data_IF_533134662941
#
_entry.id   IF_533134662941
#
_cell.length_a   1.000
_cell.length_b   1.000
_cell.length_c   1.000
_cell.angle_alpha   90.00
_cell.angle_beta   90.00
_cell.angle_gamma   90.00
#
_symmetry.space_group_name_H-M   'P 1'
#
loop_
_entity.id
_entity.type
_entity.pdbx_description
1 polymer ?
#
# COMPACT_ATOMS: atom_id res chain seq x y z
N UNK A 1 13.28 -4.70 -2.97
CA UNK A 1 12.02 -5.46 -2.49
C UNK A 1 11.02 -6.20 -3.61
N UNK A 2 10.82 -7.03 -3.85
CA UNK A 2 9.75 -8.22 -4.93
C UNK A 2 7.84 -7.77 -4.31
N UNK A 3 7.34 -8.18 -5.35
CA UNK A 3 5.86 -7.56 -4.85
C UNK A 3 5.47 -9.08 -4.06
N UNK A 4 4.78 -8.65 -3.23
CA UNK A 4 3.77 -10.11 -2.56
C UNK A 4 2.83 -10.51 -3.62
N UNK A 5 3.64 -11.66 -4.44
CA UNK A 5 2.71 -12.10 -5.47
C UNK A 5 1.69 -13.10 -4.84
N UNK A 6 2.13 -13.65 -3.65
CA UNK A 6 1.69 -14.93 -3.14
C UNK A 6 0.21 -14.14 -2.13
N UNK A 7 0.51 -13.14 -1.18
CA UNK A 7 -0.45 -12.76 -0.86
C UNK A 7 -1.70 -11.78 -2.06
N UNK A 8 -1.36 -11.30 -2.94
CA UNK A 8 -2.03 -10.86 -3.76
C UNK A 8 -2.95 -12.16 -4.86
N UNK A 9 -2.05 -13.19 -4.80
CA UNK A 9 -2.86 -14.52 -5.63
C UNK A 9 -3.85 -15.12 -4.53
N UNK A 10 -3.48 -14.74 -3.28
CA UNK A 10 -4.08 -15.84 -2.09
C UNK A 10 -5.54 -14.50 -1.41
N UNK A 11 -5.58 -13.45 -1.92
CA UNK A 11 -6.35 -12.45 -1.43
C UNK A 11 -8.20 -12.45 -2.14
N UNK A 12 -8.89 -12.52 -1.73
CA UNK A 12 -10.47 -12.89 -2.09
C UNK A 12 -11.51 -11.70 -1.64
N UNK A 13 -11.13 -10.50 -1.29
CA UNK A 13 -11.69 -9.55 -0.91
C UNK A 13 -11.39 -8.57 -2.49
N UNK A 14 -12.11 -7.36 -2.42
CA UNK A 14 -12.16 -6.01 -3.38
C UNK A 14 -10.88 -6.02 -4.05
N UNK A 15 -9.95 -6.04 -4.71
CA UNK A 15 -8.65 -6.02 -5.86
C UNK A 15 -8.85 -4.53 -6.05
N UNK A 16 -9.71 -3.75 -6.28
CA UNK A 16 -9.83 -2.27 -6.69
C UNK A 16 -9.31 -1.62 -5.44
N UNK A 17 -9.93 -2.17 -3.70
CA UNK A 17 -10.15 -1.19 -2.86
C UNK A 17 -8.01 -1.77 -2.40
N UNK A 18 -8.00 -2.56 -2.34
CA UNK A 18 -6.65 -3.13 -1.54
C UNK A 18 -5.59 -2.70 -2.57
N UNK A 19 -5.86 -2.44 -4.07
CA UNK A 19 -5.00 -1.63 -5.07
C UNK A 19 -4.49 -0.16 -4.74
N UNK A 20 -5.90 0.55 -4.80
CA UNK A 20 -5.47 2.04 -4.07
C UNK A 20 -5.39 2.64 -3.25
N UNK A 21 -5.41 1.35 -1.74
CA UNK A 21 -4.68 1.10 -0.25
C UNK A 21 -3.22 0.90 -0.91
N UNK A 22 -2.82 0.68 -1.67
CA UNK A 22 -0.69 0.06 -1.90
C UNK A 22 -0.61 1.22 -2.11
N UNK A 23 -1.54 1.84 -3.33
CA UNK A 23 -0.69 2.99 -3.76
C UNK A 23 -1.06 3.86 -3.31
N UNK A 24 -2.01 4.68 -2.38
CA UNK A 24 -1.87 5.49 -1.49
C UNK A 24 -1.19 5.41 -0.49
N UNK A 25 -0.74 4.22 0.09
CA UNK A 25 0.25 3.79 1.31
C UNK A 25 1.53 3.94 0.69
N UNK A 26 2.19 3.66 -0.48
CA UNK A 26 3.45 3.84 -1.42
C UNK A 26 3.55 5.53 -1.38
N UNK A 27 2.22 6.16 -1.95
CA UNK A 27 3.22 7.48 -1.62
C UNK A 27 2.99 8.14 -0.79
N UNK A 28 2.37 7.71 0.41
CA UNK A 28 2.80 8.19 1.65
C UNK A 28 4.52 7.82 2.23
N UNK A 29 4.94 6.97 1.88
CA UNK A 29 6.43 6.09 2.26
C UNK A 29 7.08 7.13 1.51
N UNK A 30 7.01 7.30 0.01
CA UNK A 30 7.71 8.27 -0.46
C UNK A 30 7.46 9.34 -0.47
N UNK A 31 6.90 10.18 0.33
CA UNK A 31 6.30 11.37 1.07
C UNK A 31 7.43 11.50 2.49
N UNK A 32 7.57 10.62 3.24
CA UNK A 32 7.94 10.32 4.64
C UNK A 32 9.31 10.11 4.48
N UNK A 33 10.12 9.57 2.87
CA UNK A 33 11.33 9.70 3.49
C UNK A 33 12.48 10.89 3.14
N UNK A 34 13.26 10.66 4.09
CA UNK A 34 14.25 11.83 4.50
C UNK A 34 15.55 11.44 3.39
N UNK A 35 15.82 12.19 2.94
CA UNK A 35 16.94 12.26 1.79
C UNK A 35 18.18 11.40 1.91
N UNK A 36 18.51 11.19 3.63
CA UNK A 36 19.61 10.45 4.00
C UNK A 36 19.68 8.79 4.17
N UNK A 37 18.30 8.36 3.85
CA UNK A 37 17.74 6.92 4.16
C UNK A 37 18.65 6.25 2.81
N UNK A 38 20.05 5.78 2.91
CA UNK A 38 20.74 5.12 1.82
C UNK A 38 20.23 3.62 1.98
N UNK A 39 18.59 3.37 2.38
CA UNK A 39 17.92 2.07 2.43
C UNK A 39 17.26 1.72 1.34
N UNK A 40 16.92 2.65 0.39
CA UNK A 40 15.59 2.00 -0.44
C UNK A 40 16.29 2.42 -2.14
N UNK A 41 16.78 1.07 -2.40
CA UNK A 41 16.22 0.36 -4.39
C UNK A 41 14.56 -0.46 -4.11
N UNK A 42 14.17 -0.27 -2.51
CA UNK A 42 12.84 -1.10 -2.75
C UNK A 42 11.73 0.21 -3.31
N UNK A 43 11.04 -0.59 -4.24
CA UNK A 43 9.94 -0.10 -4.88
C UNK A 43 8.89 0.10 -3.87
N UNK A 44 8.54 1.46 -3.72
CA UNK A 44 7.69 2.01 -2.97
C UNK A 44 6.38 1.00 -2.65
N UNK A 45 6.06 0.82 -3.75
CA UNK A 45 4.84 0.12 -4.28
C UNK A 45 4.69 -1.00 -3.89
N UNK A 46 5.70 -2.04 -3.92
CA UNK A 46 6.24 -3.46 -3.40
C UNK A 46 5.75 -3.41 -1.80
N UNK A 47 6.22 -2.40 -1.04
CA UNK A 47 6.56 -2.02 0.38
C UNK A 47 5.13 -1.50 0.92
N UNK A 48 4.38 -0.53 0.27
CA UNK A 48 3.34 -0.62 0.74
C UNK A 48 1.86 -1.76 0.50
N UNK A 49 2.27 -1.93 -0.72
CA UNK A 49 1.36 -3.80 -0.79
C UNK A 49 2.03 -4.54 0.32
N UNK A 50 3.16 -4.47 0.34
CA UNK A 50 3.34 -5.62 1.50
C UNK A 50 2.80 -5.13 3.00
N UNK A 51 2.62 -3.97 3.16
CA UNK A 51 2.04 -3.39 4.54
C UNK A 51 0.18 -3.87 4.88
N UNK A 52 0.19 -3.50 3.71
CA UNK A 52 -1.49 -3.37 3.64
C UNK A 52 -1.91 -5.30 3.51
N UNK A 53 -1.32 -6.17 3.31
CA UNK A 53 -1.21 -7.19 2.61
C UNK A 53 -1.02 -8.58 4.02
N UNK A 54 -0.20 -8.09 4.83
CA UNK A 54 0.29 -8.35 6.20
C UNK A 54 -0.21 -7.90 7.33
N UNK A 55 -1.27 -6.89 7.51
CA UNK A 55 -2.20 -6.25 8.26
C UNK A 55 -1.02 -5.42 9.22
N UNK A 56 0.29 -4.97 8.78
CA UNK A 56 1.17 -4.01 9.27
C UNK A 56 0.05 -2.53 9.10
N UNK A 57 -0.28 -2.42 7.96
CA UNK A 57 -1.27 -1.08 7.74
C UNK A 57 -2.17 -1.21 7.61
N UNK A 58 -3.40 -0.95 8.13
CA UNK A 58 -4.97 -1.07 7.65
C UNK A 58 -5.63 0.27 6.68
N UNK A 59 -6.41 -0.15 6.33
CA UNK A 59 -7.05 0.90 5.26
C UNK A 59 -8.42 0.95 6.01
N UNK A 60 -9.17 1.72 5.57
CA UNK A 60 -10.75 1.86 5.57
C UNK A 60 -11.02 3.30 4.28
N UNK A 61 -12.29 2.81 3.81
CA UNK A 61 -12.57 3.52 2.38
C UNK A 61 -13.73 4.79 3.70
N UNK A 62 -12.98 5.99 2.87
CA UNK A 62 -13.78 7.08 3.27
C UNK A 62 -15.28 7.51 3.10
N UNK A 63 -16.08 7.42 3.66
CA UNK A 63 -17.50 7.54 3.11
C UNK A 63 -17.82 9.07 3.72
N UNK A 64 -17.88 9.62 2.60
CA UNK A 64 -18.27 11.32 2.16
C UNK A 64 -19.77 11.33 1.58
N UNK A 65 -21.04 11.44 2.72
CA UNK A 65 -22.03 11.55 2.38
C UNK A 65 -22.72 12.64 1.40
N UNK A 66 -21.89 14.08 1.65
CA UNK A 66 -22.37 15.20 1.23
C UNK A 66 -21.84 15.20 -0.30
N UNK A 67 -21.39 14.41 -0.98
CA UNK A 67 -21.20 14.59 -1.89
C UNK A 67 -21.52 13.17 -3.50
N UNK A 68 -22.38 12.76 -3.40
CA UNK A 68 -22.75 11.44 -3.94
C UNK A 68 -24.40 11.88 -3.89
#
# INVERSE_FOLDING_TARGET
MIFPLKELIEFDDNIYEITCASTRRAYQLAKIQEPDSERSSDKMVSLGAKQIFTGEVNYQVEYHPDHN
#
